data_IF_304968513062
#
_entry.id   IF_304968513062
#
_cell.length_a   1.000
_cell.length_b   1.000
_cell.length_c   1.000
_cell.angle_alpha   90.00
_cell.angle_beta   90.00
_cell.angle_gamma   90.00
#
_symmetry.space_group_name_H-M   'P 1'
#
loop_
_entity.id
_entity.type
_entity.pdbx_description
1 polymer ?
#
# COMPACT_ATOMS: atom_id res chain seq x y z
N UNK A 1 2.06 10.59 1.75
CA UNK A 1 1.15 9.37 0.50
C UNK A 1 1.53 8.11 0.65
N UNK A 2 0.27 7.23 0.29
CA UNK A 2 0.40 5.53 0.07
C UNK A 2 1.52 4.75 0.21
N UNK A 3 2.14 5.46 -1.15
CA UNK A 3 3.70 4.32 -0.96
C UNK A 3 4.73 4.87 -0.19
N UNK A 4 4.61 5.97 0.43
CA UNK A 4 5.37 6.32 1.35
C UNK A 4 5.67 5.53 2.49
N UNK A 5 4.32 5.52 3.15
CA UNK A 5 3.68 4.21 4.19
C UNK A 5 4.32 2.75 4.02
N UNK A 6 4.42 2.37 2.52
CA UNK A 6 4.73 1.15 2.18
C UNK A 6 5.86 0.90 2.53
N UNK A 7 6.98 2.03 1.70
CA UNK A 7 8.18 2.02 1.90
C UNK A 7 9.04 2.09 3.34
N UNK A 8 8.44 2.92 3.55
CA UNK A 8 8.84 3.19 5.56
C UNK A 8 8.62 0.98 5.70
N UNK A 9 7.64 0.85 5.72
CA UNK A 9 7.66 -0.54 6.14
C UNK A 9 8.04 -1.77 5.26
N UNK A 10 8.18 -1.33 3.86
CA UNK A 10 9.11 -2.22 2.67
C UNK A 10 9.76 -3.68 3.40
N UNK A 11 9.14 -4.82 3.13
CA UNK A 11 8.99 -6.06 3.45
C UNK A 11 8.59 -6.59 4.89
N UNK A 12 7.58 -5.54 5.34
CA UNK A 12 6.49 -5.98 6.12
C UNK A 12 5.25 -5.91 5.79
N UNK A 13 3.97 -6.23 6.43
CA UNK A 13 2.99 -6.32 6.31
C UNK A 13 2.44 -5.47 6.72
N UNK A 14 1.47 -4.18 5.87
CA UNK A 14 0.45 -3.56 6.36
C UNK A 14 -1.03 -3.95 6.09
N UNK A 15 -1.39 -3.37 7.40
CA UNK A 15 -3.02 -4.12 7.08
C UNK A 15 -3.76 -2.90 6.47
N UNK A 16 -4.90 -2.77 5.55
CA UNK A 16 -5.66 -1.92 5.43
C UNK A 16 -6.23 -0.93 6.32
N UNK A 17 -6.66 -1.32 7.28
CA UNK A 17 -7.06 -0.05 8.63
C UNK A 17 -5.77 0.31 8.77
N UNK A 18 -4.52 -0.07 8.89
CA UNK A 18 -3.27 0.62 9.19
C UNK A 18 -2.77 1.80 7.83
N UNK A 19 -3.61 1.22 6.83
CA UNK A 19 -3.00 2.29 5.73
C UNK A 19 -4.17 3.41 5.80
N UNK A 20 -5.47 2.99 5.77
CA UNK A 20 -6.75 4.05 6.08
C UNK A 20 -6.06 4.86 7.17
N UNK A 21 -5.90 4.52 8.27
CA UNK A 21 -5.75 5.11 9.75
C UNK A 21 -4.38 6.00 9.49
N UNK A 22 -3.49 5.94 8.47
CA UNK A 22 -2.26 6.63 8.27
C UNK A 22 -2.63 7.81 7.44
N UNK A 23 -3.66 7.80 6.10
CA UNK A 23 -3.56 8.61 5.31
C UNK A 23 -5.22 9.78 5.90
N UNK A 24 -6.00 9.13 6.77
CA UNK A 24 -6.48 9.95 7.55
C UNK A 24 -5.87 10.70 8.25
N UNK A 25 -4.87 10.42 8.87
CA UNK A 25 -4.30 11.28 9.44
C UNK A 25 -3.68 12.52 8.57
N UNK A 26 -3.34 12.44 7.98
CA UNK A 26 -3.19 13.22 6.94
C UNK A 26 -4.04 14.25 6.38
N UNK A 27 -4.86 14.12 6.60
CA UNK A 27 -6.20 14.61 6.12
C UNK A 27 -6.93 14.39 5.31
N UNK A 28 -6.55 13.00 4.35
CA UNK A 28 -7.47 11.74 3.36
C UNK A 28 -8.55 11.41 4.18
N UNK A 29 -9.90 11.54 3.91
CA UNK A 29 -10.58 10.81 3.88
C UNK A 29 -11.06 9.37 3.02
N UNK A 30 -10.49 8.33 3.12
CA UNK A 30 -10.12 7.27 2.58
C UNK A 30 -10.59 5.83 3.14
N UNK A 31 -11.66 5.27 2.84
CA UNK A 31 -12.01 4.17 2.89
C UNK A 31 -11.40 3.01 2.44
N UNK A 32 -11.90 1.79 2.85
CA UNK A 32 -10.87 0.18 2.78
C UNK A 32 -11.06 0.20 1.37
N UNK A 33 -11.97 0.55 0.96
CA UNK A 33 -12.31 0.49 -0.52
C UNK A 33 -11.68 1.50 -1.68
N UNK A 34 -11.38 2.47 -1.00
CA UNK A 34 -10.48 3.91 -2.11
C UNK A 34 -8.89 2.81 -1.45
N UNK A 35 -8.39 2.37 -0.47
CA UNK A 35 -7.06 1.63 -0.35
C UNK A 35 -7.10 0.69 -2.07
N UNK A 36 -7.47 0.20 -1.75
CA UNK A 36 -7.85 -0.81 -3.28
C UNK A 36 -7.35 -0.27 -4.42
N UNK A 37 -8.24 0.60 -4.77
CA UNK A 37 -8.26 1.64 -5.96
C UNK A 37 -6.86 2.34 -5.82
N UNK A 38 -6.18 2.71 -5.30
CA UNK A 38 -5.04 3.60 -4.66
C UNK A 38 -3.47 2.65 -4.93
N UNK A 39 -4.36 1.05 -4.33
CA UNK A 39 -2.76 -0.09 -4.23
C UNK A 39 -2.54 -0.37 -6.41
N UNK A 40 -4.37 -0.26 -6.34
CA UNK A 40 -4.21 -0.71 -8.29
C UNK A 40 -3.89 0.04 -8.74
N UNK A 41 -3.90 1.64 -8.65
CA UNK A 41 -2.90 2.40 -9.43
C UNK A 41 -1.94 2.30 -9.28
N UNK A 42 -1.34 2.66 -7.77
CA UNK A 42 0.20 2.45 -7.80
C UNK A 42 0.97 1.61 -8.14
N UNK A 43 0.14 -0.05 -8.53
CA UNK A 43 0.64 -1.34 -8.57
C UNK A 43 1.45 -0.97 -10.28
N UNK A 44 0.46 -0.20 -10.66
CA UNK A 44 0.79 0.15 -12.70
C UNK A 44 1.83 1.23 -12.64
N UNK A 45 1.51 2.10 -12.03
CA UNK A 45 2.86 2.95 -11.95
C UNK A 45 4.62 2.49 -11.58
N UNK A 46 4.63 1.51 -10.37
CA UNK A 46 5.66 0.92 -10.32
C UNK A 46 6.27 -0.44 -10.48
N UNK A 47 5.29 -1.04 -11.41
CA UNK A 47 5.16 -1.99 -12.24
C UNK A 47 6.82 -2.63 -12.45
N UNK A 48 7.12 -1.47 -13.30
CA UNK A 48 8.44 -1.49 -14.12
C UNK A 48 9.60 -1.27 -13.20
N UNK A 49 9.69 -1.07 -12.05
CA UNK A 49 10.31 -0.73 -11.27
C UNK A 49 11.02 -2.00 -10.60
N UNK A 50 12.26 -1.96 -9.67
CA UNK A 50 12.48 -2.94 -8.96
C UNK A 50 11.89 -3.75 -7.69
N UNK A 51 10.57 -2.84 -7.56
CA UNK A 51 9.82 -3.01 -6.00
C UNK A 51 8.33 -3.47 -6.72
N UNK A 52 7.28 -4.52 -5.85
CA UNK A 52 6.15 -4.83 -6.36
C UNK A 52 5.13 -4.91 -4.97
N UNK A 53 4.29 -4.29 -5.26
CA UNK A 53 3.15 -4.90 -3.74
C UNK A 53 2.39 -5.72 -4.10
N UNK A 54 2.54 -6.92 -3.05
CA UNK A 54 2.18 -8.24 -2.82
C UNK A 54 1.24 -7.59 -2.51
N UNK A 55 -0.36 -8.56 -2.34
CA UNK A 55 -1.53 -8.56 -1.51
C UNK A 55 -1.92 -9.83 -0.74
N UNK A 56 -1.26 -9.96 0.19
CA UNK A 56 -1.90 -11.16 1.76
C UNK A 56 -3.44 -11.07 1.94
N UNK A 57 -3.99 -11.80 1.37
CA UNK A 57 -5.42 -12.13 1.73
C UNK A 57 -5.56 -12.11 2.48
N UNK A 58 -6.94 -11.49 3.32
CA UNK A 58 -7.29 -11.08 4.59
C UNK A 58 -6.36 -10.40 5.38
N UNK A 59 -5.16 -10.16 5.22
CA UNK A 59 -4.34 -9.23 6.27
C UNK A 59 -3.93 -7.83 5.74
N UNK A 60 -3.76 -7.89 4.46
CA UNK A 60 -3.32 -6.32 3.76
C UNK A 60 -1.97 -7.01 2.94
N UNK A 61 -1.35 -5.54 2.59
CA UNK A 61 -0.31 -5.61 1.45
C UNK A 61 0.84 -5.62 2.02
N UNK A 62 1.91 -6.05 1.77
CA UNK A 62 4.03 -5.76 1.40
C UNK A 62 4.05 -5.50 0.58
N UNK A 63 4.95 -4.42 0.53
CA UNK A 63 6.09 -4.12 -0.61
C UNK A 63 7.48 -4.96 -0.19
N UNK A 64 7.43 -5.80 -1.94
CA UNK A 64 8.67 -6.50 -1.38
C UNK A 64 9.82 -5.95 -2.85
N UNK A 65 10.90 -6.29 -2.61
CA UNK A 65 11.88 -6.34 -3.59
C UNK A 65 11.80 -7.60 -4.85
N UNK A 66 11.85 -7.03 -6.01
CA UNK A 66 11.53 -8.26 -7.07
C UNK A 66 13.09 -8.56 -7.45
N UNK A 67 13.47 -9.67 -7.22
CA UNK A 67 14.71 -10.40 -7.51
C UNK A 67 15.66 -10.17 -8.69
#
# INVERSE_FOLDING_TARGET
GLLEVLLQRAGRLVSKDQLVERLCEWGEEVSNNAIEVYIHRLRKKIEKGPIRIATVRGLGYCLEKIP
#
